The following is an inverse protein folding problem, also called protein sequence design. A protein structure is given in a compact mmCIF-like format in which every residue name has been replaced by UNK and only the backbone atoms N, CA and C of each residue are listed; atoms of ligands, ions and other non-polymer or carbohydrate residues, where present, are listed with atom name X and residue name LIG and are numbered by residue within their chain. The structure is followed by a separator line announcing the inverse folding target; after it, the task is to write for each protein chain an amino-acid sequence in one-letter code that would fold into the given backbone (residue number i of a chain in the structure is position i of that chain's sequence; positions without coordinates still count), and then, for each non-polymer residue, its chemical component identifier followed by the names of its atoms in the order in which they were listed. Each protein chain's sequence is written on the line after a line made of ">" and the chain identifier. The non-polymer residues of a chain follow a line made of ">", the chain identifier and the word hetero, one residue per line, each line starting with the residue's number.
data_IF_442606500259
#
_entry.id   IF_442606500259
#
_cell.length_a   1.000
_cell.length_b   1.000
_cell.length_c   1.000
_cell.angle_alpha   90.00
_cell.angle_beta   90.00
_cell.angle_gamma   90.00
#
_symmetry.space_group_name_H-M   'P 1'
#
loop_
_entity.id
_entity.type
_entity.pdbx_description
1 polymer ?
#
# COMPACT_ATOMS: atom_id res chain seq x y z
N UNK A 1 -4.15 -16.80 -8.72
CA UNK A 1 -2.86 -16.29 -8.52
C UNK A 1 -2.62 -16.18 -6.87
N UNK A 2 -1.14 -16.38 -6.70
CA UNK A 2 -1.31 -16.26 -5.20
C UNK A 2 -0.51 -14.54 -4.48
N UNK A 3 -0.94 -14.74 -3.63
CA UNK A 3 -0.99 -13.24 -2.44
C UNK A 3 0.48 -12.64 -3.38
N UNK A 4 1.52 -13.22 -2.87
CA UNK A 4 2.84 -12.54 -3.37
C UNK A 4 3.26 -12.30 -4.66
N UNK A 5 2.54 -13.43 -5.81
CA UNK A 5 2.64 -13.14 -7.23
C UNK A 5 1.54 -11.68 -7.33
N UNK A 6 0.64 -11.34 -6.40
CA UNK A 6 -0.18 -10.36 -6.90
C UNK A 6 0.40 -8.89 -6.39
N UNK A 7 1.09 -9.24 -5.10
CA UNK A 7 2.13 -7.94 -4.27
C UNK A 7 3.02 -7.48 -5.07
N UNK A 8 3.63 -8.45 -6.03
CA UNK A 8 4.32 -8.31 -7.20
C UNK A 8 4.54 -7.73 -7.94
N UNK A 9 2.83 -8.09 -8.25
CA UNK A 9 2.62 -7.62 -10.32
C UNK A 9 2.37 -6.23 -10.17
N UNK A 10 3.09 -5.65 -11.32
CA UNK A 10 2.26 -4.27 -11.68
C UNK A 10 0.74 -4.11 -11.24
N UNK A 11 0.66 -2.80 -10.84
CA UNK A 11 -0.61 -2.54 -10.25
C UNK A 11 -1.54 -1.77 -11.51
N UNK A 12 -0.31 -0.38 -11.87
CA UNK A 12 -1.04 0.65 -12.83
C UNK A 12 -1.03 0.16 -14.52
N UNK A 13 -2.29 0.63 -14.80
CA UNK A 13 -2.16 -0.22 -16.59
C UNK A 13 -3.13 0.64 -17.27
N UNK A 14 -2.64 1.00 -18.52
CA UNK A 14 -3.60 1.50 -19.22
C UNK A 14 -4.11 0.72 -20.99
N UNK A 15 -4.38 0.01 -20.56
CA UNK A 15 -5.22 -1.02 -21.89
C UNK A 15 -6.34 -0.22 -21.28
N UNK A 16 -7.06 -0.72 -23.02
CA UNK A 16 -8.71 -0.07 -23.23
C UNK A 16 -9.70 -1.02 -22.32
N UNK A 17 -10.73 -0.09 -21.79
CA UNK A 17 -12.09 -1.31 -21.10
C UNK A 17 -12.65 -1.89 -22.25
N UNK A 18 -12.98 -3.05 -21.42
CA UNK A 18 -14.28 -3.62 -22.09
C UNK A 18 -15.18 -4.19 -20.92
N UNK A 19 -16.46 -4.07 -21.57
CA UNK A 19 -17.74 -4.41 -20.13
C UNK A 19 -17.15 -5.93 -19.96
N UNK A 20 -17.45 -5.95 -18.13
CA UNK A 20 -17.13 -7.31 -17.80
C UNK A 20 -18.81 -8.07 -17.93
N UNK A 21 -19.06 -9.37 -17.44
CA UNK A 21 -19.78 -10.19 -17.17
C UNK A 21 -19.77 -9.96 -16.17
N UNK A 22 -21.57 -9.91 -15.79
CA UNK A 22 -22.29 -10.05 -14.23
C UNK A 22 -21.39 -10.40 -13.27
N UNK A 23 -21.34 -11.57 -13.51
CA UNK A 23 -20.51 -12.51 -12.75
C UNK A 23 -19.22 -11.59 -12.15
N UNK A 24 -18.45 -11.27 -13.29
CA UNK A 24 -16.76 -10.92 -12.48
C UNK A 24 -17.17 -9.75 -11.71
N UNK A 25 -17.82 -9.07 -11.98
CA UNK A 25 -18.27 -7.76 -11.39
C UNK A 25 -18.88 -8.22 -10.14
N UNK A 26 -19.99 -8.96 -9.71
CA UNK A 26 -19.97 -9.76 -8.54
C UNK A 26 -19.00 -10.10 -8.09
N UNK A 27 -18.14 -10.82 -8.73
CA UNK A 27 -17.05 -11.90 -7.77
C UNK A 27 -16.65 -10.62 -7.12
N UNK A 28 -15.62 -9.19 -8.23
CA UNK A 28 -15.29 -8.15 -7.78
C UNK A 28 -15.76 -8.08 -6.43
N UNK A 29 -16.98 -7.01 -6.20
CA UNK A 29 -17.53 -6.59 -5.16
C UNK A 29 -18.01 -7.32 -4.03
N UNK A 30 -17.90 -8.81 -4.17
CA UNK A 30 -18.27 -9.54 -3.19
C UNK A 30 -16.51 -9.56 -2.33
N UNK A 31 -15.97 -9.85 -3.16
CA UNK A 31 -14.41 -10.09 -2.56
C UNK A 31 -14.09 -8.71 -1.97
N UNK A 32 -14.01 -7.44 -2.27
CA UNK A 32 -13.62 -6.53 -1.98
C UNK A 32 -14.37 -5.85 -0.36
N UNK A 33 -15.84 -6.26 -0.77
CA UNK A 33 -16.84 -6.14 0.42
C UNK A 33 -16.69 -7.22 1.43
N UNK A 34 -16.04 -8.36 1.42
CA UNK A 34 -15.78 -9.21 2.34
C UNK A 34 -14.64 -9.15 2.99
N UNK A 35 -13.48 -8.53 2.46
CA UNK A 35 -12.24 -8.04 2.77
C UNK A 35 -11.92 -6.70 3.69
N UNK A 36 -13.13 -5.92 3.30
CA UNK A 36 -13.20 -4.19 4.18
C UNK A 36 -14.59 -3.94 4.38
N UNK A 37 -15.56 -4.68 5.13
CA UNK A 37 -17.11 -4.30 5.47
C UNK A 37 -17.32 -2.85 5.40
N UNK A 38 -18.15 -2.44 4.33
CA UNK A 38 -18.69 -1.35 4.20
C UNK A 38 -20.20 -1.91 4.44
N UNK A 39 -20.70 -0.13 4.64
CA UNK A 39 -22.20 -0.42 4.35
C UNK A 39 -22.74 -0.81 3.00
N UNK A 40 -22.09 0.10 1.78
CA UNK A 40 -22.22 0.00 0.52
C UNK A 40 -20.65 0.02 -0.34
N UNK A 41 -21.13 -0.44 -1.97
CA UNK A 41 -19.93 -0.18 -2.48
C UNK A 41 -20.40 0.52 -3.57
N UNK A 42 -20.45 1.69 -4.27
CA UNK A 42 -20.39 2.28 -5.29
C UNK A 42 -20.32 1.96 -6.93
N UNK A 43 -20.40 1.68 -8.01
CA UNK A 43 -19.49 1.21 -8.62
C UNK A 43 -20.25 1.75 -10.27
N UNK A 44 -19.12 2.17 -10.83
CA UNK A 44 -20.02 2.74 -12.35
C UNK A 44 -19.31 1.57 -13.51
N UNK A 45 -20.48 1.44 -13.97
CA UNK A 45 -20.18 0.76 -15.04
C UNK A 45 -20.18 1.06 -16.59
N UNK A 46 -19.88 0.99 -17.84
CA UNK A 46 -19.92 1.27 -19.29
C UNK A 46 -21.20 0.43 -19.92
N UNK A 47 -21.91 0.57 -21.03
CA UNK A 47 -22.82 -0.31 -20.81
C UNK A 47 -22.32 -1.78 -21.45
N UNK A 48 -22.94 -3.04 -20.74
CA UNK A 48 -22.87 -4.35 -20.64
C UNK A 48 -23.69 -4.79 -22.08
N UNK A 49 -23.52 -6.19 -21.99
CA UNK A 49 -24.51 -7.23 -22.87
C UNK A 49 -25.54 -7.26 -22.10
N UNK A 50 -25.19 -8.01 -20.60
CA UNK A 50 -26.68 -7.77 -19.81
C UNK A 50 -27.17 -6.99 -18.91
N UNK A 51 -26.38 -5.57 -19.23
CA UNK A 51 -26.66 -4.96 -17.60
C UNK A 51 -26.46 -3.13 -18.98
N UNK A 52 -27.10 -2.23 -18.29
CA UNK A 52 -27.55 -0.89 -18.97
C UNK A 52 -26.41 0.06 -17.87
N UNK A 53 -25.43 0.83 -18.78
CA UNK A 53 -24.29 1.14 -18.25
C UNK A 53 -24.87 2.12 -16.97
N UNK A 54 -24.13 2.44 -15.87
CA UNK A 54 -24.53 3.35 -15.01
C UNK A 54 -24.09 3.44 -13.33
N UNK A 55 -24.43 4.15 -12.63
CA UNK A 55 -23.87 4.24 -11.29
C UNK A 55 -25.04 3.11 -10.55
N UNK A 56 -24.60 2.06 -9.76
CA UNK A 56 -24.60 1.57 -9.07
C UNK A 56 -24.52 0.94 -7.85
N UNK A 57 -25.05 0.54 -6.59
CA UNK A 57 -24.82 0.69 -5.34
C UNK A 57 -25.25 -1.09 -5.06
N UNK A 58 -24.10 -1.67 -4.09
CA UNK A 58 -23.79 -3.14 -4.18
C UNK A 58 -24.11 -2.81 -2.39
N UNK A 59 -25.38 -3.65 -1.90
CA UNK A 59 -25.37 -3.86 -0.60
C UNK A 59 -25.06 -5.78 -0.20
N UNK A 60 -24.34 -6.01 -0.12
CA UNK A 60 -24.05 -7.42 -0.45
C UNK A 60 -24.04 -8.94 -1.07
N UNK A 61 -25.85 -8.32 -1.41
CA UNK A 61 -26.77 -9.27 -2.35
C UNK A 61 -26.44 -9.02 -3.79
N UNK A 62 -26.76 -8.18 -4.06
CA UNK A 62 -27.64 -7.21 -5.40
C UNK A 62 -26.69 -6.07 -5.57
N UNK A 63 -27.14 -5.79 -7.25
CA UNK A 63 -26.72 -4.60 -8.02
C UNK A 63 -27.52 -3.55 -7.89
N UNK A 64 -27.65 -2.37 -7.35
CA UNK A 64 -29.13 -1.96 -7.79
C UNK A 64 -28.58 -0.81 -8.65
N UNK A 65 -29.32 -0.19 -9.55
CA UNK A 65 -28.91 0.52 -10.32
C UNK A 65 -29.60 1.97 -9.67
N UNK A 66 -29.02 2.89 -9.51
CA UNK A 66 -29.10 4.49 -8.86
C UNK A 66 -29.42 5.62 -10.38
N UNK A 67 -28.03 5.32 -11.33
CA UNK A 67 -28.94 6.26 -12.37
C UNK A 67 -28.09 5.62 -13.42
N UNK A 68 -28.55 5.98 -14.73
CA UNK A 68 -28.04 5.80 -16.29
C UNK A 68 -27.13 6.78 -16.83
N UNK A 69 -26.91 8.29 -15.96
CA UNK A 69 -26.71 9.08 -17.07
C UNK A 69 -25.09 9.73 -17.06
N UNK A 70 -24.63 8.29 -15.64
CA UNK A 70 -22.98 8.60 -15.73
C UNK A 70 -22.42 7.40 -16.38
N UNK A 71 -22.05 6.62 -16.91
CA UNK A 71 -21.23 5.67 -17.40
C UNK A 71 -19.36 6.00 -17.62
N UNK A 72 -18.67 4.80 -16.87
CA UNK A 72 -17.54 5.01 -17.11
C UNK A 72 -17.30 4.60 -18.63
N UNK A 73 -15.96 5.36 -19.20
CA UNK A 73 -15.23 4.33 -20.35
C UNK A 73 -14.03 3.21 -19.81
N UNK A 74 -14.30 2.90 -18.78
CA UNK A 74 -13.14 2.00 -17.98
C UNK A 74 -13.72 0.64 -17.74
N UNK A 75 -13.20 -0.54 -17.83
CA UNK A 75 -13.86 -1.47 -17.49
C UNK A 75 -15.53 -1.85 -16.25
N UNK A 76 -14.81 -1.02 -15.61
CA UNK A 76 -15.22 -0.74 -14.08
C UNK A 76 -15.17 0.35 -13.38
N UNK A 77 -15.17 1.32 -12.22
CA UNK A 77 -14.93 1.82 -11.26
C UNK A 77 -15.90 1.69 -9.82
N UNK A 78 -14.58 1.84 -8.90
CA UNK A 78 -15.17 1.11 -7.70
C UNK A 78 -15.10 2.40 -6.32
N UNK A 79 -16.01 2.29 -5.97
CA UNK A 79 -15.61 3.62 -4.78
C UNK A 79 -16.59 2.86 -2.88
N UNK A 80 -15.94 2.97 -2.42
CA UNK A 80 -16.36 3.09 -0.97
C UNK A 80 -17.34 3.64 -0.37
N UNK A 81 -18.21 3.52 -0.24
CA UNK A 81 -19.23 4.62 0.41
C UNK A 81 -18.81 5.73 1.61
N UNK A 82 -18.80 6.55 1.10
CA UNK A 82 -18.41 7.91 2.15
C UNK A 82 -19.19 9.16 1.77
N UNK A 83 -19.94 9.16 3.33
CA UNK A 83 -20.69 10.42 3.48
C UNK A 83 -19.93 11.92 3.56
N UNK A 84 -19.89 12.77 2.40
CA UNK A 84 -19.43 13.91 2.44
C UNK A 84 -19.74 14.93 4.10
N UNK A 85 -18.69 15.49 4.74
CA UNK A 85 -19.13 16.20 6.06
C UNK A 85 -17.83 17.38 5.81
N UNK A 86 -18.01 18.12 6.68
CA UNK A 86 -16.64 19.29 6.54
C UNK A 86 -15.17 18.47 6.63
N UNK A 87 -14.97 17.62 7.50
CA UNK A 87 -13.81 16.42 7.97
C UNK A 87 -14.40 15.33 7.40
N UNK A 88 -13.26 14.23 7.21
CA UNK A 88 -13.62 13.03 7.08
C UNK A 88 -13.00 11.89 8.09
N UNK A 89 -13.38 11.58 8.89
CA UNK A 89 -12.73 10.44 9.72
C UNK A 89 -11.67 9.92 9.14
N UNK A 90 -10.84 9.21 9.95
CA UNK A 90 -9.63 8.77 9.70
C UNK A 90 -9.48 7.52 9.45
N UNK A 91 -10.80 7.09 10.30
CA UNK A 91 -11.10 5.43 10.43
C UNK A 91 -11.68 5.15 8.76
N UNK A 92 -12.62 6.35 8.15
CA UNK A 92 -12.96 5.92 6.94
C UNK A 92 -12.10 6.27 5.78
N UNK A 93 -11.12 7.11 6.00
CA UNK A 93 -10.10 6.99 5.25
C UNK A 93 -9.21 5.70 4.74
N UNK A 94 -8.89 5.13 6.36
CA UNK A 94 -7.96 4.47 6.42
C UNK A 94 -9.10 2.79 5.74
N UNK A 95 -10.30 2.89 6.06
CA UNK A 95 -11.40 1.90 5.10
C UNK A 95 -11.14 2.27 3.56
N UNK A 96 -11.35 3.81 3.26
CA UNK A 96 -10.56 3.44 1.74
C UNK A 96 -9.77 2.80 1.14
N UNK A 97 -8.71 3.49 1.68
CA UNK A 97 -7.31 2.58 1.55
C UNK A 97 -7.62 1.28 1.35
N UNK A 98 -7.98 0.47 2.49
CA UNK A 98 -7.96 -0.47 2.31
C UNK A 98 -9.06 -1.24 1.44
N UNK A 99 -10.17 -0.69 1.24
CA UNK A 99 -10.92 -1.40 -0.26
C UNK A 99 -9.63 -1.44 -1.37
N UNK A 100 -9.35 -0.33 -1.98
CA UNK A 100 -8.80 -0.24 -2.60
C UNK A 100 -7.49 -0.91 -3.21
N UNK A 101 -6.58 -1.38 -2.28
CA UNK A 101 -5.77 -2.21 -1.93
C UNK A 101 -6.54 -3.98 -2.48
N UNK A 102 -7.43 -4.13 -1.37
CA UNK A 102 -7.87 -5.48 -1.59
C UNK A 102 -8.56 -5.71 -2.72
N UNK A 103 -9.37 -4.62 -3.87
CA UNK A 103 -9.75 -4.59 -4.88
C UNK A 103 -8.30 -4.81 -6.19
N UNK A 104 -7.58 -4.08 -6.00
CA UNK A 104 -6.79 -3.67 -7.01
C UNK A 104 -6.05 -5.77 -7.06
N UNK A 105 -5.87 -6.03 -5.49
CA UNK A 105 -5.06 -7.33 -5.63
C UNK A 105 -5.85 -8.36 -6.42
N UNK A 106 -7.39 -8.28 -6.14
CA UNK A 106 -8.35 -9.47 -6.38
C UNK A 106 -8.79 -9.31 -8.18
N UNK A 107 -8.57 -8.12 -8.38
CA UNK A 107 -8.72 -7.32 -10.07
C UNK A 107 -7.66 -7.79 -10.73
N UNK A 108 -6.12 -7.96 -10.28
CA UNK A 108 -4.92 -8.63 -10.33
C UNK A 108 -5.16 -9.82 -10.66
N UNK A 109 -5.56 -10.95 -9.29
CA UNK A 109 -5.86 -12.20 -9.70
C UNK A 109 -6.40 -12.81 -11.22
N UNK A 110 -7.49 -11.94 -11.22
CA UNK A 110 -8.11 -11.77 -12.24
C UNK A 110 -7.52 -11.81 -14.03
N UNK A 111 -6.23 -11.30 -13.89
CA UNK A 111 -5.52 -11.19 -15.17
C UNK A 111 -5.78 -9.43 -15.44
N UNK A 112 -7.10 -8.25 -14.72
CA UNK A 112 -7.24 -7.01 -15.09
C UNK A 112 -5.88 -6.43 -14.21
N UNK A 113 -6.11 -5.12 -14.52
CA UNK A 113 -5.01 -3.91 -14.20
C UNK A 113 -6.47 -2.69 -13.43
N UNK A 114 -5.40 -2.07 -12.59
CA UNK A 114 -6.03 -0.84 -11.94
C UNK A 114 -5.17 0.17 -12.40
N UNK A 115 -6.26 1.39 -12.72
CA UNK A 115 -5.60 2.65 -12.89
C UNK A 115 -6.18 3.77 -11.82
N UNK A 116 -5.23 4.20 -11.07
CA UNK A 116 -5.54 4.83 -9.31
C UNK A 116 -5.25 6.40 -10.23
N UNK A 117 -5.93 6.91 -10.15
CA UNK A 117 -6.47 8.70 -9.83
C UNK A 117 -7.10 9.08 -8.81
N UNK A 118 -5.18 9.70 -8.47
CA UNK A 118 -5.83 10.45 -7.07
C UNK A 118 -6.49 12.05 -7.55
N UNK A 119 -7.85 12.01 -7.75
CA UNK A 119 -8.63 13.36 -8.19
C UNK A 119 -10.22 12.69 -8.18
N UNK A 120 -10.86 13.83 -7.21
CA UNK A 120 -11.96 13.30 -6.91
C UNK A 120 -13.29 13.89 -8.93
N UNK A 121 -13.82 12.26 -8.47
CA UNK A 121 -14.88 12.81 -9.81
C UNK A 121 -15.81 13.42 -9.59
N UNK A 122 -15.54 14.97 -9.70
CA UNK A 122 -16.52 15.92 -9.65
C UNK A 122 -18.28 15.48 -10.27
N UNK A 123 -17.85 14.67 -11.56
CA UNK A 123 -19.06 14.67 -12.74
C UNK A 123 -19.83 13.55 -11.97
N UNK A 124 -19.14 12.66 -11.29
CA UNK A 124 -20.04 11.53 -10.77
C UNK A 124 -20.97 11.38 -9.72
N UNK A 125 -19.90 12.23 -8.79
CA UNK A 125 -20.35 12.90 -7.34
C UNK A 125 -21.71 14.05 -7.58
N UNK A 126 -21.71 14.34 -8.12
CA UNK A 126 -22.82 15.90 -8.19
C UNK A 126 -23.82 14.70 -9.04
N UNK A 127 -23.88 13.65 -9.93
CA UNK A 127 -24.80 12.70 -10.85
C UNK A 127 -25.39 12.06 -9.91
N UNK A 128 -24.18 11.31 -8.71
CA UNK A 128 -24.82 10.42 -7.69
C UNK A 128 -25.80 11.20 -6.60
N UNK A 129 -25.55 12.32 -6.31
CA UNK A 129 -26.03 13.12 -5.42
C UNK A 129 -27.18 13.48 -5.72
N UNK A 130 -27.75 13.96 -6.68
CA UNK A 130 -28.81 14.49 -7.75
C UNK A 130 -29.54 13.24 -7.65
N UNK A 131 -29.37 12.19 -7.31
CA UNK A 131 -30.55 10.89 -7.85
C UNK A 131 -30.72 10.58 -6.63
N UNK A 132 -30.12 10.40 -5.39
CA UNK A 132 -30.52 9.55 -3.97
C UNK A 132 -30.56 10.76 -3.00
N UNK A 133 -30.30 12.08 -3.00
CA UNK A 133 -30.66 13.16 -2.44
C UNK A 133 -30.14 12.72 -0.95
N UNK A 134 -28.54 12.47 -0.99
CA UNK A 134 -27.71 12.50 -0.20
C UNK A 134 -26.45 13.05 -0.56
N UNK A 135 -25.72 13.24 0.43
CA UNK A 135 -24.56 13.66 0.53
C UNK A 135 -22.87 12.74 0.28
N UNK A 136 -23.14 11.62 -0.66
CA UNK A 136 -22.13 11.25 -0.33
C UNK A 136 -21.07 11.71 -1.14
N UNK A 137 -19.85 11.17 -1.34
CA UNK A 137 -18.67 11.40 -1.77
C UNK A 137 -17.69 10.86 -2.05
N UNK A 138 -17.23 10.79 -3.44
CA UNK A 138 -15.86 9.23 -3.95
C UNK A 138 -14.47 10.54 -3.73
N UNK A 139 -13.94 10.23 -3.13
CA UNK A 139 -12.68 11.13 -2.98
C UNK A 139 -11.89 11.18 -4.47
N UNK A 140 -11.57 9.60 -4.69
CA UNK A 140 -10.65 9.41 -5.58
C UNK A 140 -10.83 8.49 -6.42
N UNK A 141 -10.87 8.08 -7.65
CA UNK A 141 -10.97 6.79 -8.83
C UNK A 141 -10.28 5.91 -8.69
N UNK A 142 -10.64 5.19 -8.49
CA UNK A 142 -9.58 3.24 -8.96
C UNK A 142 -10.69 3.07 -10.22
N UNK A 143 -10.34 3.17 -11.52
CA UNK A 143 -11.15 2.36 -12.47
C UNK A 143 -10.30 1.06 -13.01
N UNK A 144 -10.70 0.21 -13.26
CA UNK A 144 -10.43 -1.08 -13.41
C UNK A 144 -10.25 -0.94 -15.30
N UNK A 145 -9.30 -1.80 -15.44
CA UNK A 145 -8.58 -1.98 -17.17
C UNK A 145 -8.59 -3.12 -17.25
N UNK A 146 -8.18 -3.63 -18.66
CA UNK A 146 -7.63 -4.47 -19.39
C UNK A 146 -5.84 -4.09 -19.22
N UNK A 147 -5.15 -5.30 -18.86
CA UNK A 147 -3.78 -5.11 -19.42
C UNK A 147 -2.93 -5.22 -20.04
N UNK A 148 -2.48 -3.81 -20.88
CA UNK A 148 -1.66 -3.97 -21.82
C UNK A 148 -0.55 -5.20 -22.13
N UNK A 149 -0.77 -5.80 -22.17
CA UNK A 149 0.18 -7.49 -22.56
C UNK A 149 1.59 -6.90 -23.38
N UNK A 150 1.40 -6.04 -23.77
CA UNK A 150 2.74 -6.03 -24.96
C UNK A 150 4.02 -4.72 -24.38
N UNK A 151 3.72 -4.49 -22.75
CA UNK A 151 4.51 -3.70 -22.24
C UNK A 151 6.29 -4.63 -21.41
N UNK A 152 6.63 -5.20 -21.94
CA UNK A 152 7.95 -5.41 -21.20
C UNK A 152 8.79 -4.30 -20.42
N UNK A 153 9.15 -4.61 -19.57
CA UNK A 153 9.85 -3.72 -18.77
C UNK A 153 11.62 -3.81 -19.13
N UNK A 154 11.80 -2.98 -19.93
CA UNK A 154 13.63 -3.14 -19.71
C UNK A 154 13.79 -2.44 -18.81
N UNK A 155 15.05 -3.60 -17.88
CA UNK A 155 15.75 -3.03 -16.90
C UNK A 155 16.90 -2.21 -17.48
N UNK A 156 17.18 -1.33 -17.06
CA UNK A 156 18.45 -0.28 -17.11
C UNK A 156 19.64 -0.84 -16.83
N UNK A 157 20.62 -1.38 -17.85
CA UNK A 157 22.26 -2.60 -17.18
C UNK A 157 22.27 -1.56 -16.30
N UNK A 158 22.89 -0.21 -16.28
CA UNK A 158 24.48 0.78 -16.30
C UNK A 158 23.61 1.01 -14.94
N UNK A 159 23.26 1.41 -13.45
CA UNK A 159 23.46 2.30 -12.54
C UNK A 159 24.96 3.19 -12.33
N UNK A 160 24.46 4.77 -12.35
CA UNK A 160 25.70 5.57 -11.95
C UNK A 160 26.60 5.29 -10.62
N UNK A 161 28.28 5.32 -10.91
CA UNK A 161 28.72 5.26 -10.10
C UNK A 161 30.02 6.00 -9.89
N UNK A 162 30.05 6.18 -8.34
CA UNK A 162 30.50 7.84 -7.64
C UNK A 162 31.32 7.01 -6.36
N UNK A 163 32.58 7.54 -6.11
CA UNK A 163 33.23 7.41 -5.69
C UNK A 163 32.71 7.50 -3.89
N UNK A 164 32.81 6.96 -3.01
CA UNK A 164 31.98 6.11 -2.03
C UNK A 164 33.01 7.32 -0.47
N UNK A 165 32.25 8.13 0.24
CA UNK A 165 32.86 8.60 1.54
C UNK A 165 32.35 7.46 2.04
N UNK A 166 33.39 7.63 3.33
CA UNK A 166 32.81 6.79 4.99
C UNK A 166 31.76 6.94 5.57
N UNK A 167 30.76 6.33 5.38
CA UNK A 167 29.42 6.11 6.14
C UNK A 167 28.17 6.44 5.08
N UNK A 168 28.87 6.14 3.84
CA UNK A 168 27.52 6.12 2.82
C UNK A 168 26.94 4.64 2.60
N UNK A 169 25.76 4.49 2.65
CA UNK A 169 24.88 3.71 2.51
C UNK A 169 24.50 2.90 1.19
N UNK A 170 25.67 2.32 0.61
CA UNK A 170 24.95 1.76 -0.96
C UNK A 170 23.74 0.55 -0.81
N UNK A 171 22.42 1.19 -1.57
CA UNK A 171 21.71 0.36 -2.37
C UNK A 171 22.33 -0.62 -3.40
N UNK A 172 23.07 -1.84 -2.48
CA UNK A 172 23.34 -2.59 -3.87
C UNK A 172 22.52 -3.22 -4.47
N UNK A 173 22.32 -3.05 -6.18
CA UNK A 173 21.60 -3.35 -6.84
C UNK A 173 21.88 -4.36 -7.04
N UNK A 174 20.84 -5.66 -6.85
CA UNK A 174 21.27 -6.84 -6.51
C UNK A 174 20.97 -7.70 -8.07
N UNK A 175 22.13 -8.58 -8.48
CA UNK A 175 21.82 -9.43 -9.70
C UNK A 175 20.54 -10.17 -9.90
N UNK A 176 19.60 -9.91 -8.67
CA UNK A 176 18.22 -10.83 -8.55
C UNK A 176 17.46 -9.87 -9.76
N UNK A 177 17.59 -8.67 -9.99
CA UNK A 177 17.24 -7.52 -10.82
C UNK A 177 16.82 -8.25 -12.06
N UNK A 178 17.95 -8.92 -12.39
CA UNK A 178 18.10 -9.18 -13.96
C UNK A 178 16.86 -10.49 -14.57
N UNK A 179 16.75 -11.13 -13.55
CA UNK A 179 15.26 -12.56 -13.80
C UNK A 179 14.09 -12.44 -13.18
N UNK A 180 13.53 -11.30 -13.28
CA UNK A 180 12.03 -11.31 -12.55
C UNK A 180 11.21 -12.91 -13.23
N UNK A 181 11.44 -13.51 -14.39
CA UNK A 181 10.56 -14.07 -14.88
C UNK A 181 10.67 -15.59 -14.30
N UNK A 182 11.80 -15.87 -13.86
CA UNK A 182 12.05 -17.39 -13.21
C UNK A 182 11.39 -17.51 -12.18
N UNK A 183 10.64 -16.31 -11.24
CA UNK A 183 9.96 -16.67 -10.24
C UNK A 183 8.42 -16.35 -10.38
N UNK A 184 7.99 -15.89 -11.24
CA UNK A 184 6.37 -16.20 -11.38
C UNK A 184 6.07 -17.65 -11.79
N UNK A 185 6.94 -18.33 -11.65
CA UNK A 185 6.18 -20.00 -12.18
C UNK A 185 6.51 -20.82 -11.45
N UNK A 186 7.58 -20.83 -10.00
CA UNK A 186 7.94 -21.58 -9.16
C UNK A 186 7.43 -21.52 -8.08
N UNK A 187 7.00 -20.00 -7.23
CA UNK A 187 6.20 -20.01 -6.15
C UNK A 187 4.97 -20.34 -6.04
N UNK A 188 4.17 -21.53 -5.34
CA UNK A 188 2.90 -21.78 -5.41
C UNK A 188 2.16 -20.91 -4.25
N UNK A 189 2.42 -20.13 -3.89
CA UNK A 189 2.08 -19.13 -2.74
C UNK A 189 0.76 -19.37 -1.89
N UNK A 190 0.51 -18.29 -1.19
CA UNK A 190 -1.18 -18.59 -0.92
C UNK A 190 -1.73 -18.36 -1.94
N UNK A 191 -3.06 -18.70 -1.84
CA UNK A 191 -3.84 -17.87 -2.91
C UNK A 191 -4.68 -17.12 -2.33
N UNK A 192 -4.93 -15.50 -3.55
CA UNK A 192 -5.16 -14.36 -2.63
C UNK A 192 -6.43 -14.46 -2.11
N UNK A 193 -7.63 -15.27 -2.43
CA UNK A 193 -8.51 -15.56 -1.50
C UNK A 193 -8.52 -16.41 -0.43
N UNK A 194 -7.84 -17.05 -0.34
CA UNK A 194 -7.92 -17.84 1.34
C UNK A 194 -7.00 -16.81 1.63
N UNK A 195 -6.37 -15.62 1.65
CA UNK A 195 -5.50 -14.58 2.32
C UNK A 195 -6.58 -13.94 3.25
N UNK A 196 -7.54 -13.58 1.77
CA UNK A 196 -8.66 -12.49 2.01
C UNK A 196 -10.36 -13.44 2.97
N UNK A 197 -10.04 -14.48 2.81
CA UNK A 197 -11.23 -15.26 3.34
C UNK A 197 -10.87 -15.48 5.10
N UNK A 198 -9.39 -15.70 5.62
CA UNK A 198 -9.51 -16.02 7.09
C UNK A 198 -9.65 -16.96 7.57
N UNK A 199 -9.32 -18.01 6.45
CA UNK A 199 -9.45 -19.87 6.25
C UNK A 199 -8.68 -20.28 7.49
N UNK A 200 -7.26 -19.23 7.56
CA UNK A 200 -6.09 -20.46 8.11
C UNK A 200 -6.34 -20.66 9.75
N UNK A 201 -5.39 -21.99 10.14
CA UNK A 201 -5.01 -22.27 11.58
C UNK A 201 -4.33 -20.74 12.14
N UNK A 202 -4.65 -20.36 13.13
CA UNK A 202 -4.14 -19.66 14.11
C UNK A 202 -2.66 -19.87 15.02
N UNK A 203 -1.72 -19.76 14.19
CA UNK A 203 0.24 -19.93 14.45
C UNK A 203 0.66 -18.74 15.64
N UNK A 204 1.00 -19.12 16.14
CA UNK A 204 1.98 -18.36 17.31
C UNK A 204 3.08 -17.29 16.63
N UNK A 205 3.15 -16.06 16.98
CA UNK A 205 3.82 -15.46 16.35
C UNK A 205 5.87 -15.93 16.50
N UNK A 206 6.28 -16.24 15.45
CA UNK A 206 8.22 -16.63 15.85
C UNK A 206 8.71 -15.43 16.31
N UNK A 207 9.51 -15.79 17.35
CA UNK A 207 10.32 -14.87 17.88
C UNK A 207 11.42 -15.06 17.72
N UNK A 208 11.96 -15.89 16.80
CA UNK A 208 13.53 -16.60 16.85
C UNK A 208 13.89 -16.17 15.44
N UNK A 209 13.21 -15.38 14.31
CA UNK A 209 13.96 -15.24 13.90
C UNK A 209 12.98 -13.78 12.82
N UNK A 210 14.15 -12.64 11.72
CA UNK A 210 13.06 -12.23 11.42
C UNK A 210 11.94 -12.39 9.91
N UNK A 211 11.90 -13.02 9.84
CA UNK A 211 11.40 -13.61 8.19
C UNK A 211 9.70 -13.55 8.36
N UNK A 212 9.01 -13.35 9.70
CA UNK A 212 8.00 -12.95 9.73
C UNK A 212 7.79 -11.85 8.99
N UNK A 213 8.74 -10.58 10.69
CA UNK A 213 8.67 -9.42 10.27
C UNK A 213 9.09 -8.61 8.79
N UNK A 214 9.75 -9.50 8.32
CA UNK A 214 10.21 -9.11 6.95
C UNK A 214 9.41 -9.13 5.87
N UNK A 215 8.44 -10.19 6.08
CA UNK A 215 7.67 -10.44 5.05
C UNK A 215 6.61 -9.81 5.29
N UNK A 216 5.89 -9.07 6.29
CA UNK A 216 4.99 -8.46 7.15
C UNK A 216 5.58 -7.08 6.70
N UNK A 217 6.44 -6.35 6.28
CA UNK A 217 6.94 -5.20 6.24
C UNK A 217 7.28 -4.87 4.59
N UNK A 218 7.40 -6.41 4.12
CA UNK A 218 7.97 -6.08 2.51
C UNK A 218 6.05 -6.35 1.85
N UNK A 219 5.19 -6.63 2.43
CA UNK A 219 3.99 -6.64 1.94
C UNK A 219 3.01 -5.68 2.29
N UNK A 220 3.60 -4.65 3.03
CA UNK A 220 3.50 -3.37 3.84
C UNK A 220 3.65 -2.25 2.87
N UNK A 221 5.35 -2.54 2.14
CA UNK A 221 5.99 -0.97 1.64
C UNK A 221 6.55 -1.46 1.00
N UNK A 222 6.91 -2.79 0.79
CA UNK A 222 8.17 -3.20 -0.07
C UNK A 222 8.08 -2.59 -1.61
N UNK A 223 9.29 -2.70 -2.19
CA UNK A 223 9.82 -2.34 -3.59
C UNK A 223 8.98 -3.71 -4.56
N UNK A 224 8.11 -3.41 -5.57
CA UNK A 224 7.86 -4.40 -6.52
C UNK A 224 8.17 -4.36 -7.73
N UNK A 225 8.72 -3.23 -8.33
CA UNK A 225 9.08 -2.52 -9.85
C UNK A 225 10.36 -1.68 -9.75
N UNK A 226 11.47 -1.84 -10.69
CA UNK A 226 11.80 -0.63 -11.53
C UNK A 226 11.39 -0.33 -12.85
N UNK A 227 10.34 0.52 -12.75
CA UNK A 227 9.31 1.05 -13.74
C UNK A 227 10.57 2.15 -14.56
N UNK A 228 10.96 2.03 -15.40
CA UNK A 228 11.40 2.76 -16.32
C UNK A 228 10.20 2.62 -17.09
N UNK A 229 9.54 4.28 -16.80
CA UNK A 229 8.18 4.67 -17.27
C UNK A 229 8.85 4.80 -18.98
N UNK A 230 8.62 3.49 -19.78
CA UNK A 230 8.00 3.85 -21.26
C UNK A 230 7.26 4.62 -21.69
N UNK A 231 7.18 5.46 -22.07
CA UNK A 231 7.10 6.58 -22.76
C UNK A 231 5.99 7.50 -22.39
N UNK A 232 6.02 7.94 -20.87
CA UNK A 232 5.18 8.68 -20.02
C UNK A 232 5.98 9.23 -19.40
N UNK A 233 6.30 10.61 -20.16
CA UNK A 233 6.96 12.10 -19.20
C UNK A 233 8.15 11.19 -19.17
N UNK A 234 9.31 12.55 -19.46
CA UNK A 234 10.99 12.25 -19.28
C UNK A 234 11.40 13.06 -17.79
N UNK A 235 9.87 12.89 -16.50
CA UNK A 235 10.23 13.11 -15.24
C UNK A 235 10.13 11.66 -14.57
N UNK A 236 9.38 10.51 -15.20
CA UNK A 236 9.22 9.17 -14.16
C UNK A 236 10.27 8.05 -15.31
N UNK A 237 11.06 8.52 -15.44
CA UNK A 237 11.83 7.14 -16.42
C UNK A 237 12.78 6.01 -15.65
N UNK A 238 12.58 7.01 -14.00
CA UNK A 238 13.66 6.15 -13.40
C UNK A 238 12.85 6.12 -11.64
N UNK A 239 11.77 5.44 -11.59
CA UNK A 239 11.23 5.81 -10.34
C UNK A 239 11.06 3.94 -9.52
N UNK A 240 10.55 3.79 -8.15
CA UNK A 240 10.27 2.66 -7.60
C UNK A 240 9.16 2.40 -7.50
N UNK A 241 8.34 1.45 -7.66
CA UNK A 241 7.09 0.75 -7.62
C UNK A 241 7.13 -0.02 -6.01
N UNK A 242 5.87 0.09 -5.53
CA UNK A 242 5.94 -0.38 -4.47
C UNK A 242 4.60 -1.36 -4.32
N UNK A 243 4.68 -2.68 -3.96
CA UNK A 243 3.48 -3.94 -3.27
C UNK A 243 2.06 -3.01 -3.24
N UNK A 244 2.03 -1.70 -2.98
CA UNK A 244 0.69 -1.04 -3.28
C UNK A 244 0.72 0.28 -3.90
N UNK A 245 -0.51 0.57 -4.94
CA UNK A 245 0.08 1.83 -5.29
C UNK A 245 -0.23 2.94 -4.45
N UNK A 246 0.68 4.26 -5.08
CA UNK A 246 0.56 5.38 -4.59
C UNK A 246 0.52 6.43 -5.59
N UNK A 247 -0.81 7.17 -5.05
CA UNK A 247 -0.93 8.36 -6.71
C UNK A 247 0.43 8.95 -6.26
N UNK A 248 1.47 9.20 -7.83
CA UNK A 248 1.78 9.80 -8.11
C UNK A 248 3.46 9.40 -7.34
N UNK A 249 3.33 7.78 -7.26
CA UNK A 249 4.34 7.21 -6.39
C UNK A 249 5.12 8.34 -5.06
N UNK A 250 4.49 9.13 -4.67
CA UNK A 250 4.41 9.87 -3.44
C UNK A 250 4.92 9.20 -2.33
N UNK A 251 4.56 8.27 -2.33
CA UNK A 251 4.88 6.90 -0.62
C UNK A 251 4.55 7.89 0.29
N UNK A 252 3.69 8.36 0.99
CA UNK A 252 3.71 9.28 2.25
C UNK A 252 3.72 8.02 3.46
N UNK A 253 3.87 7.07 3.68
CA UNK A 253 3.70 6.13 4.44
C UNK A 253 5.02 5.55 4.99
N UNK A 254 5.59 5.64 6.51
CA UNK A 254 6.62 5.43 6.92
C UNK A 254 6.30 4.20 8.23
N UNK A 255 6.85 2.56 8.08
CA UNK A 255 6.78 1.91 9.19
C UNK A 255 7.56 1.72 10.01
N UNK A 256 7.27 1.72 11.37
CA UNK A 256 7.92 2.25 12.12
C UNK A 256 7.97 0.81 13.46
N UNK A 257 8.97 -0.23 13.64
CA UNK A 257 8.88 -1.50 14.43
C UNK A 257 9.20 -1.06 15.37
N UNK A 258 8.86 -1.39 16.76
CA UNK A 258 8.81 -1.35 17.79
C UNK A 258 9.09 -3.13 18.69
N UNK A 259 10.38 -3.41 18.50
CA UNK A 259 10.83 -4.52 19.39
C UNK A 259 10.67 -4.56 21.06
N UNK A 260 9.88 -5.29 21.62
CA UNK A 260 9.95 -6.33 22.73
C UNK A 260 10.81 -7.25 22.88
N UNK A 261 10.51 -8.32 22.41
CA UNK A 261 11.31 -9.86 22.25
C UNK A 261 11.61 -10.52 20.73
N UNK A 262 12.59 -10.60 19.78
CA UNK A 262 12.77 -10.82 19.08
C UNK A 262 14.45 -11.65 19.14
N UNK A 263 14.74 -12.86 18.60
CA UNK A 263 15.99 -12.68 18.88
C UNK A 263 16.96 -12.64 18.48
N UNK A 264 17.07 -12.09 17.34
CA UNK A 264 17.46 -11.71 15.88
C UNK A 264 18.18 -10.31 16.00
N UNK A 265 17.16 -9.51 16.89
CA UNK A 265 17.07 -8.45 17.26
C UNK A 265 16.95 -7.45 18.42
N UNK A 266 18.14 -6.36 19.30
CA UNK A 266 17.98 -6.05 20.55
C UNK A 266 16.55 -4.90 20.47
N UNK A 267 15.81 -5.57 21.66
CA UNK A 267 15.08 -4.39 21.99
C UNK A 267 14.99 -2.79 21.89
N UNK A 268 14.25 -2.32 21.06
CA UNK A 268 13.97 -0.75 20.77
C UNK A 268 13.36 -0.68 19.72
N UNK A 269 13.17 0.75 18.85
CA UNK A 269 12.59 0.86 17.71
C UNK A 269 13.24 1.24 16.56
N UNK A 270 12.55 0.87 15.39
CA UNK A 270 13.55 0.56 14.24
C UNK A 270 12.87 1.40 13.40
N UNK A 271 13.15 1.96 11.85
CA UNK A 271 12.29 2.56 10.82
C UNK A 271 12.63 1.74 9.91
N UNK A 272 11.45 1.25 9.28
CA UNK A 272 11.92 -0.12 7.85
C UNK A 272 12.35 1.22 6.44
N UNK A 273 13.16 0.75 5.93
CA UNK A 273 13.66 1.09 4.59
C UNK A 273 13.51 0.19 3.51
N UNK A 274 12.57 0.54 2.40
CA UNK A 274 11.43 -0.16 1.48
C UNK A 274 12.53 -0.39 0.42
N UNK A 275 13.59 0.50 0.17
CA UNK A 275 14.40 0.48 -1.17
C UNK A 275 15.75 -0.78 -1.20
N UNK A 276 15.85 -1.63 -2.14
CA UNK A 276 16.90 -2.35 -1.95
C UNK A 276 16.67 -4.17 -1.51
N UNK A 277 14.86 -3.92 -1.33
CA UNK A 277 14.51 -4.66 0.00
C UNK A 277 13.31 -5.44 -1.25
N UNK A 278 13.82 -6.79 -2.24
CA UNK A 278 12.35 -6.86 -2.33
C UNK A 278 12.31 -8.56 -1.76
N UNK A 279 10.56 -9.16 -1.97
CA UNK A 279 10.49 -10.35 -1.57
C UNK A 279 11.21 -11.47 -2.27
N UNK A 280 11.45 -11.07 -3.99
CA UNK A 280 12.43 -12.01 -4.38
C UNK A 280 13.79 -12.43 -4.08
N UNK A 281 14.41 -11.08 -3.14
CA UNK A 281 15.73 -11.20 -2.96
C UNK A 281 15.69 -11.56 -1.63
N UNK A 282 15.78 -13.09 -1.62
CA UNK A 282 15.50 -13.67 0.03
C UNK A 282 17.61 -13.67 0.24
N UNK A 283 18.10 -13.14 1.22
CA UNK A 283 18.88 -13.42 1.77
C UNK A 283 20.28 -12.95 0.92
N UNK A 284 20.61 -12.19 0.99
CA UNK A 284 22.04 -11.49 0.62
C UNK A 284 23.09 -11.56 1.86
N UNK A 285 23.56 -12.88 1.89
CA UNK A 285 24.73 -13.26 2.73
C UNK A 285 26.11 -12.69 2.09
N UNK A 286 25.98 -10.98 2.98
CA UNK A 286 27.76 -10.75 2.58
C UNK A 286 28.02 -11.04 3.47
N UNK A 287 29.29 -11.82 3.03
CA UNK A 287 30.22 -12.38 3.68
C UNK A 287 30.33 -13.41 4.62
N UNK A 288 29.26 -13.99 4.22
CA UNK A 288 28.82 -15.61 5.14
C UNK A 288 27.45 -14.85 6.66
N UNK A 289 27.11 -13.52 6.50
CA UNK A 289 26.20 -12.95 7.65
C UNK A 289 25.58 -11.88 7.41
N UNK A 290 24.52 -12.35 7.57
CA UNK A 290 22.76 -11.64 7.61
C UNK A 290 22.70 -10.50 8.35
N UNK A 291 23.20 -9.40 7.67
CA UNK A 291 22.67 -7.71 8.54
C UNK A 291 21.62 -7.54 8.42
N UNK A 292 21.26 -7.27 9.18
CA UNK A 292 19.09 -7.06 8.96
C UNK A 292 19.21 -5.18 8.83
N UNK A 293 21.00 -4.47 8.88
CA UNK A 293 21.04 -3.46 8.84
C UNK A 293 20.65 -2.95 7.54
N UNK A 294 20.53 -3.26 6.14
CA UNK A 294 19.67 -3.06 4.90
C UNK A 294 18.32 -2.97 5.07
N UNK A 295 17.51 -3.36 5.71
CA UNK A 295 15.97 -3.32 5.69
C UNK A 295 15.31 -2.43 6.79
N UNK A 296 15.89 -2.36 8.24
CA UNK A 296 15.66 -1.95 9.17
C UNK A 296 16.61 -1.31 9.99
N UNK A 297 16.55 -0.15 10.35
CA UNK A 297 17.30 0.60 11.45
C UNK A 297 17.19 1.13 12.73
N UNK A 298 17.51 0.66 13.60
CA UNK A 298 17.26 1.25 14.88
C UNK A 298 17.53 2.57 15.28
N UNK A 299 17.04 3.22 15.80
CA UNK A 299 16.89 5.29 16.33
C UNK A 299 16.94 5.09 17.10
N UNK A 300 16.21 4.17 18.29
CA UNK A 300 16.44 4.28 19.48
C UNK A 300 16.09 2.75 20.35
N UNK A 301 17.11 2.79 21.55
CA UNK A 301 16.85 1.78 22.76
C UNK A 301 15.61 2.26 23.62
N UNK A 302 15.08 2.61 23.48
CA UNK A 302 13.99 3.00 25.02
C UNK A 302 13.00 2.16 24.76
N UNK A 303 12.85 1.88 26.04
CA UNK A 303 11.76 0.77 26.30
C UNK A 303 9.99 1.60 26.25
N UNK A 304 9.62 1.40 25.06
CA UNK A 304 8.66 1.86 24.75
C UNK A 304 6.92 1.16 25.20
N UNK A 305 7.60 -0.01 25.50
CA UNK A 305 6.10 -0.95 25.64
C UNK A 305 5.32 -0.88 26.61
N UNK A 306 5.40 -0.91 27.85
CA UNK A 306 4.95 -0.13 28.96
C UNK A 306 4.11 0.92 28.64
N UNK A 307 4.61 2.38 27.85
CA UNK A 307 3.68 3.37 27.75
C UNK A 307 2.66 3.06 26.50
N UNK A 308 3.14 2.03 25.54
CA UNK A 308 1.88 2.18 24.18
C UNK A 308 0.90 1.31 24.84
N UNK A 309 1.03 0.40 25.82
CA UNK A 309 0.67 -1.02 26.25
C UNK A 309 -0.44 -0.02 27.13
N UNK A 310 -0.55 1.08 28.10
CA UNK A 310 -1.25 1.81 28.87
C UNK A 310 -1.77 2.51 27.88
N UNK A 311 -1.80 3.63 27.16
CA UNK A 311 -2.16 4.52 26.41
C UNK A 311 -3.21 4.38 25.38
N UNK A 312 -2.94 2.96 24.44
CA UNK A 312 -3.74 2.34 23.45
C UNK A 312 -4.62 1.49 23.58
N UNK A 313 -4.31 0.81 25.04
CA UNK A 313 -5.23 -0.33 25.77
C UNK A 313 -4.80 -2.06 24.75
N UNK A 314 -3.58 -1.68 24.37
CA UNK A 314 -3.23 -3.05 23.62
C UNK A 314 -2.25 -3.89 24.51
N UNK A 315 -1.77 -5.08 24.24
CA UNK A 315 -1.21 -5.94 24.47
C UNK A 315 -0.31 -6.49 23.08
N UNK A 316 1.32 -6.59 22.89
CA UNK A 316 1.37 -7.68 22.03
C UNK A 316 2.33 -8.03 22.14
N UNK A 317 2.99 -9.37 21.78
CA UNK A 317 3.93 -10.65 22.00
C UNK A 317 5.41 -10.18 21.87
N UNK A 318 5.92 -10.05 20.43
CA UNK A 318 6.70 -9.63 20.09
C UNK A 318 7.85 -8.35 19.79
N UNK A 319 6.73 -7.68 19.01
CA UNK A 319 6.54 -6.41 18.17
C UNK A 319 5.45 -6.01 17.62
N UNK A 320 5.33 -4.65 17.40
CA UNK A 320 4.26 -3.72 17.18
C UNK A 320 5.07 -2.87 15.79
N UNK A 321 3.97 -2.92 14.66
CA UNK A 321 4.20 -2.25 13.21
C UNK A 321 3.49 -1.15 13.69
N UNK A 322 4.14 0.44 13.95
CA UNK A 322 3.25 1.89 14.01
C UNK A 322 3.38 1.99 12.05
N UNK A 323 2.37 2.32 11.57
CA UNK A 323 1.91 3.24 10.60
C UNK A 323 2.45 5.06 10.79
N UNK A 324 3.22 5.01 10.16
CA UNK A 324 3.22 6.51 10.47
C UNK A 324 3.15 6.72 8.91
N UNK A 325 2.99 8.48 8.83
CA UNK A 325 2.66 9.13 7.68
C UNK A 325 3.43 10.36 7.17
N UNK A 326 3.87 10.97 6.25
CA UNK A 326 4.11 12.44 5.66
C UNK A 326 2.85 12.90 5.07
N UNK A 327 2.33 14.06 5.88
CA UNK A 327 1.37 14.39 4.99
C UNK A 327 1.55 15.39 3.91
N UNK A 328 2.92 15.71 4.56
CA UNK A 328 3.32 17.10 3.26
C UNK A 328 4.18 16.66 2.47
N UNK A 329 4.15 15.16 2.66
CA UNK A 329 4.65 14.32 0.78
C UNK A 329 4.13 14.58 -0.22
N UNK A 330 4.70 14.97 -1.51
CA UNK A 330 3.97 15.46 -2.49
C UNK A 330 3.79 14.33 -3.28
N UNK A 331 2.49 14.33 -4.29
CA UNK A 331 2.38 13.44 -5.24
C UNK A 331 3.77 13.90 -5.97
N UNK A 332 4.49 12.32 -6.36
CA UNK A 332 5.72 12.79 -7.28
C UNK A 332 5.67 13.46 -8.51
N UNK A 333 4.55 13.03 -9.07
CA UNK A 333 4.50 14.29 -10.61
C UNK A 333 4.33 15.77 -10.87
N UNK A 334 5.21 16.05 -11.49
CA UNK A 334 5.51 17.41 -11.73
C UNK A 334 4.57 18.30 -11.62
N UNK A 335 4.57 19.67 -12.43
CA UNK A 335 3.72 20.96 -12.47
C UNK A 335 1.98 20.52 -13.41
N UNK A 336 2.23 19.32 -14.17
CA UNK A 336 1.04 19.20 -13.96
C UNK A 336 -0.28 17.84 -13.30
N UNK A 337 0.40 18.15 -12.13
CA UNK A 337 -0.37 17.52 -11.22
C UNK A 337 -1.10 18.41 -9.82
N UNK A 338 -0.58 19.18 -9.81
CA UNK A 338 -0.68 20.45 -8.68
C UNK A 338 -2.34 20.77 -8.79
N UNK A 339 -3.14 19.96 -9.59
CA UNK A 339 -4.68 20.13 -9.40
C UNK A 339 -5.32 18.99 -8.23
N UNK A 340 -4.74 18.00 -7.94
CA UNK A 340 -5.42 16.60 -7.15
C UNK A 340 -5.80 17.08 -5.56
N UNK A 341 -6.77 16.44 -5.62
CA UNK A 341 -7.43 16.65 -4.30
C UNK A 341 -6.12 15.90 -2.88
N UNK A 342 -4.96 16.30 -2.29
CA UNK A 342 -4.06 16.15 -1.73
C UNK A 342 -4.79 15.81 -0.52
N UNK A 343 -5.63 16.35 0.07
CA UNK A 343 -5.70 16.60 1.13
C UNK A 343 -5.74 15.07 2.48
N UNK A 344 -6.66 14.12 1.94
CA UNK A 344 -6.59 12.76 2.38
C UNK A 344 -5.70 11.48 1.88
N UNK A 345 -4.86 11.88 0.94
CA UNK A 345 -4.01 10.91 0.34
C UNK A 345 -3.60 10.07 0.94
N UNK A 346 -2.10 10.41 2.50
CA UNK A 346 -1.85 10.11 2.95
C UNK A 346 -2.13 8.75 3.91
N UNK A 347 -3.41 9.62 4.56
CA UNK A 347 -4.21 8.53 5.17
C UNK A 347 -4.98 7.21 4.63
N UNK A 348 -5.35 7.67 3.47
CA UNK A 348 -5.77 6.55 2.38
C UNK A 348 -4.75 5.72 1.99
N UNK A 349 -3.42 6.01 1.69
CA UNK A 349 -2.04 5.05 1.43
C UNK A 349 -1.76 4.24 2.67
N UNK A 350 -1.76 4.99 4.14
CA UNK A 350 -2.14 4.01 5.45
C UNK A 350 -2.92 3.00 5.05
N UNK A 351 -3.96 3.07 4.72
CA UNK A 351 -5.13 2.03 4.16
C UNK A 351 -4.47 1.27 3.60
N UNK A 352 -3.97 1.67 2.68
CA UNK A 352 -3.56 -0.22 1.55
C UNK A 352 -2.21 -0.15 2.18
N UNK A 353 -1.48 0.38 2.59
CA UNK A 353 -0.36 -0.48 3.29
C UNK A 353 -0.49 -1.35 4.72
N UNK A 354 -2.20 -0.80 5.24
CA UNK A 354 -2.18 -1.75 6.35
C UNK A 354 -3.04 -2.83 5.74
N UNK A 355 -3.51 -2.94 4.22
CA UNK A 355 -4.09 -3.98 4.22
C UNK A 355 -3.50 -5.56 3.83
N UNK A 356 -1.95 -4.63 3.47
CA UNK A 356 -0.95 -5.69 3.01
C UNK A 356 -0.09 -6.51 4.03
N UNK A 357 -0.25 -5.32 5.56
CA UNK A 357 0.31 -6.38 6.74
C UNK A 357 -1.15 -7.10 7.03
N UNK A 358 -2.34 -7.31 6.97
CA UNK A 358 -3.52 -7.96 7.10
C UNK A 358 -3.20 -9.38 5.96
N UNK A 359 -3.23 -8.99 5.23
CA UNK A 359 -3.15 -9.95 4.05
C UNK A 359 -1.92 -11.49 4.27
N UNK A 360 -0.72 -10.31 4.54
CA UNK A 360 0.24 -11.56 4.88
C UNK A 360 0.41 -12.27 6.22
N UNK A 361 -0.12 -10.92 7.17
CA UNK A 361 -0.22 -11.99 8.58
C UNK A 361 -1.38 -13.15 8.18
N UNK A 362 -2.33 -12.90 7.96
CA UNK A 362 -3.39 -13.81 7.49
C UNK A 362 -2.63 -15.21 6.65
N UNK A 363 -2.00 -14.53 5.40
CA UNK A 363 -0.96 -15.91 4.58
C UNK A 363 -0.08 -16.91 5.55
N UNK A 364 0.76 -16.03 6.47
CA UNK A 364 1.24 -16.65 7.59
C UNK A 364 0.22 -17.61 8.91
N UNK A 365 -1.04 -17.38 8.65
CA UNK A 365 -1.59 -17.67 9.61
C UNK A 365 -1.25 -17.43 10.98
N UNK A 366 -1.55 -15.82 10.97
CA UNK A 366 -1.07 -15.15 12.38
C UNK A 366 -2.07 -14.53 13.04
N UNK A 367 -2.28 -14.56 14.42
CA UNK A 367 -2.97 -13.58 14.69
C UNK A 367 -2.93 -12.14 14.65
N UNK A 368 -3.67 -11.25 14.68
CA UNK A 368 -3.49 -10.02 14.59
C UNK A 368 -4.38 -9.02 15.00
N UNK A 369 -4.07 -7.56 15.30
CA UNK A 369 -5.01 -6.82 15.56
C UNK A 369 -4.36 -5.21 15.23
N UNK A 370 -5.77 -4.46 15.37
CA UNK A 370 -4.80 -3.21 14.59
C UNK A 370 -5.67 -1.96 15.19
N UNK A 371 -4.76 -0.69 15.70
CA UNK A 371 -5.98 -0.15 16.19
C UNK A 371 -5.33 1.39 15.68
N UNK A 372 -6.55 2.21 15.21
CA UNK A 372 -6.26 3.46 14.38
C UNK A 372 -6.78 4.49 15.56
N UNK A 373 -5.26 5.67 15.74
CA UNK A 373 -5.43 6.48 16.40
C UNK A 373 -6.10 7.44 16.10
N UNK A 374 -6.72 7.97 17.08
CA UNK A 374 -8.41 8.58 16.79
C UNK A 374 -8.16 10.36 16.97
N UNK A 375 -7.04 10.57 17.31
CA UNK A 375 -6.39 11.60 17.21
C UNK A 375 -4.84 12.21 17.13
N UNK A 376 -4.57 11.57 16.16
CA UNK A 376 -3.27 11.53 15.62
C UNK A 376 -1.85 12.59 15.84
N UNK A 377 -2.89 13.64 15.59
CA UNK A 377 -2.15 15.08 16.24
C UNK A 377 -1.33 15.48 17.26
N UNK A 378 -2.16 14.95 18.09
CA UNK A 378 -1.65 14.83 19.82
C UNK A 378 -0.88 14.63 20.13
N UNK A 379 0.14 16.15 20.77
CA UNK A 379 1.72 16.03 20.51
C UNK A 379 2.27 14.69 21.19
N UNK A 380 1.34 14.58 22.49
CA UNK A 380 1.82 12.81 23.31
C UNK A 380 2.46 11.82 22.18
N UNK A 381 1.50 11.53 21.32
CA UNK A 381 2.09 10.78 20.23
C UNK A 381 3.52 10.77 19.49
N UNK A 382 3.44 12.06 19.21
CA UNK A 382 4.69 12.09 19.34
C UNK A 382 6.11 11.83 19.79
N UNK A 383 5.76 12.38 21.08
CA UNK A 383 6.99 12.03 22.28
C UNK A 383 6.64 10.29 22.59
N UNK A 384 5.76 9.71 22.88
CA UNK A 384 5.57 8.46 23.36
C UNK A 384 6.04 7.66 22.02
N UNK A 385 6.32 7.50 20.55
CA UNK A 385 7.23 7.02 19.76
C UNK A 385 8.31 7.42 19.46
N UNK A 386 8.36 8.54 20.20
CA UNK A 386 10.10 9.51 19.67
C UNK A 386 10.42 9.59 18.31
N UNK A 387 9.23 10.20 17.45
CA UNK A 387 8.84 10.99 16.29
C UNK A 387 10.14 11.55 15.69
N UNK A 388 10.57 12.60 16.72
CA UNK A 388 11.34 13.29 15.78
C UNK A 388 12.90 12.55 16.11
N UNK A 389 13.27 12.07 16.80
CA UNK A 389 14.58 11.51 16.46
C UNK A 389 14.70 10.47 15.09
N UNK A 390 12.86 9.47 15.14
CA UNK A 390 12.86 8.78 13.59
C UNK A 390 13.23 9.60 12.48
N UNK A 391 12.74 10.89 12.71
CA UNK A 391 12.60 12.13 11.60
C UNK A 391 13.73 12.52 11.27
N UNK A 392 14.90 12.67 12.24
CA UNK A 392 16.37 12.77 12.27
C UNK A 392 17.07 11.80 11.69
N UNK A 393 16.97 10.45 11.76
CA UNK A 393 17.31 9.33 11.38
C UNK A 393 16.81 9.04 9.98
N UNK A 394 15.38 9.21 9.41
CA UNK A 394 15.25 8.88 8.00
C UNK A 394 15.68 9.80 7.08
N UNK A 395 15.95 11.12 7.55
CA UNK A 395 16.04 12.03 6.95
C UNK A 395 18.44 12.67 6.43
N UNK A 396 18.67 11.67 7.67
CA UNK A 396 20.29 11.40 7.71
C UNK A 396 20.54 10.08 6.77
N UNK A 397 19.08 9.38 6.98
CA UNK A 397 19.91 8.23 5.82
C UNK A 397 19.42 8.14 4.51
N UNK A 398 18.43 9.02 4.11
CA UNK A 398 17.81 9.50 2.61
C UNK A 398 18.91 10.46 2.45
N UNK A 399 19.59 11.79 2.96
CA UNK A 399 21.11 12.29 2.46
C UNK A 399 22.24 11.55 2.33
N UNK A 400 22.49 10.42 3.07
CA UNK A 400 23.49 9.42 2.42
C UNK A 400 23.60 8.16 1.57
N UNK A 401 22.16 7.91 0.98
CA UNK A 401 21.74 7.25 0.50
C UNK A 401 22.32 7.58 -1.33
N UNK A 402 23.58 6.81 -1.73
CA UNK A 402 23.88 6.78 -3.04
C UNK A 402 22.83 5.72 -4.44
N UNK A 403 22.84 6.38 -5.72
CA UNK A 403 22.13 5.49 -6.31
C UNK A 403 20.57 5.66 -5.97
N UNK A 404 20.00 6.56 -5.32
CA UNK A 404 18.21 7.34 -5.63
C UNK A 404 17.88 7.51 -7.00
N UNK A 405 17.46 6.83 -7.44
CA UNK A 405 16.35 7.50 -9.03
C UNK A 405 16.09 8.72 -8.79
N UNK A 406 16.32 9.68 -9.89
CA UNK A 406 16.12 11.05 -9.75
C UNK A 406 14.90 11.81 -9.07
N UNK A 407 13.74 10.63 -8.84
CA UNK A 407 12.27 11.16 -9.17
C UNK A 407 11.95 10.35 -7.72
N UNK A 408 12.42 9.72 -6.76
CA UNK A 408 12.36 9.18 -5.55
C UNK A 408 12.83 9.90 -4.38
N UNK A 409 12.06 10.91 -3.66
CA UNK A 409 12.40 11.30 -2.52
C UNK A 409 12.43 10.19 -1.08
N UNK A 410 13.16 10.07 -0.49
CA UNK A 410 13.22 8.87 0.30
C UNK A 410 12.83 9.71 1.89
N UNK A 411 13.76 11.00 1.84
CA UNK A 411 13.53 12.13 3.02
C UNK A 411 11.97 12.62 3.29
N UNK A 412 11.80 12.72 4.48
CA UNK A 412 10.50 13.80 5.27
C UNK A 412 10.24 14.98 4.53
N UNK A 413 9.14 15.29 3.77
CA UNK A 413 9.32 16.42 4.43
C UNK A 413 7.93 17.55 5.05
N UNK A 414 7.30 16.57 5.88
CA UNK A 414 6.41 17.00 6.83
C UNK A 414 6.82 16.34 7.90
N UNK A 415 6.37 16.82 8.92
CA UNK A 415 6.41 15.94 10.41
C UNK A 415 5.95 14.55 10.22
N UNK A 416 6.18 13.17 10.78
CA UNK A 416 5.48 11.99 11.26
C UNK A 416 4.57 12.05 11.92
N UNK A 417 3.37 11.72 11.27
CA UNK A 417 2.00 11.45 11.81
C UNK A 417 1.68 9.98 12.32
N UNK A 418 1.43 9.45 13.33
CA UNK A 418 1.10 8.20 13.64
C UNK A 418 -0.01 7.94 13.38
N UNK A 419 -0.72 6.89 12.13
CA UNK A 419 -2.26 6.58 12.28
C UNK A 419 -2.61 5.42 12.44
N UNK A 420 -1.75 4.45 12.31
CA UNK A 420 -2.12 3.00 12.29
C UNK A 420 -1.36 2.03 13.26
N UNK A 421 -1.34 1.48 14.28
CA UNK A 421 -0.67 0.47 14.93
C UNK A 421 -1.20 -1.17 14.94
N UNK A 422 -0.20 -1.93 14.16
CA UNK A 422 -0.89 -3.24 13.94
C UNK A 422 0.22 -3.80 14.48
N UNK A 423 -0.17 -5.12 16.00
CA UNK A 423 0.29 -6.17 16.14
C UNK A 423 -0.18 -7.30 16.57
N UNK A 424 0.85 -7.96 16.68
CA UNK A 424 0.68 -9.66 16.37
C UNK A 424 -0.14 -10.29 18.11
N UNK A 425 -0.82 -10.73 17.81
CA UNK A 425 -1.31 -11.63 19.36
C UNK A 425 -0.86 -12.84 19.46
#
# INVERSE_FOLDING_TARGET
>A
MSLQGSLASRKDCSGDGRPLLMKEVLDICNSTHQAVPSKSLFIILPDGKDYTGGIYRYDKKELNLITEKTKTEFTMEVYPELHWKETIDIKELIRVGLTWQYLSLKVGSMGLGVSQRARAPKKQNKSLNNAIDQKYTFLYSVAVRERDHNIRVEDSLNPPSKELDEGTILLDTPMCYIDRALYENKYQGVPIDSAIFDTLEKNTPNERNLNQLSQLLWACQGENDHATHGNRDALEKNGYGRVHASGCAGYAVYPIVIIDKLAELPKGAYFYNPVGYSALNRWIKVDDKITYDHFIQKFTSKDLKPQIEEELRLNFSNYVILLCIDRKKPCGAGFMHKVMNLKYWAEVEAGMALAGLQLQANALGLQWQKNIVSNPDDPKYRELFNLELAEQHINKMAENLVNLPKNERLSLKGNLTPIVIFSLE
#
